data_IF_697045737417
#
_entry.id   IF_697045737417
#
_cell.length_a   1.000
_cell.length_b   1.000
_cell.length_c   1.000
_cell.angle_alpha   90.00
_cell.angle_beta   90.00
_cell.angle_gamma   90.00
#
_symmetry.space_group_name_H-M   'P 1'
#
loop_
_entity.id
_entity.type
_entity.pdbx_description
1 polymer ?
#
# COMPACT_ATOMS: atom_id res chain seq x y z
N UNK A 1 -32.35 -6.52 -49.12
CA UNK A 1 -31.82 -5.55 -47.77
C UNK A 1 -30.34 -5.12 -47.35
N UNK A 2 -29.88 -4.54 -47.23
CA UNK A 2 -28.08 -4.49 -47.00
C UNK A 2 -28.01 -4.50 -45.57
N UNK A 3 -27.28 -5.35 -45.40
CA UNK A 3 -26.64 -5.40 -44.13
C UNK A 3 -24.95 -4.68 -44.53
N UNK A 4 -25.34 -3.93 -43.56
CA UNK A 4 -23.73 -2.76 -43.16
C UNK A 4 -23.17 -3.73 -41.86
N UNK A 5 -22.35 -4.41 -42.13
CA UNK A 5 -21.72 -5.39 -41.18
C UNK A 5 -20.63 -4.04 -40.68
N UNK A 6 -20.73 -3.10 -39.89
CA UNK A 6 -19.75 -1.61 -38.96
C UNK A 6 -18.25 -2.91 -38.72
N UNK A 7 -17.38 -2.41 -39.11
CA UNK A 7 -15.40 -3.12 -39.03
C UNK A 7 -15.32 -2.23 -37.58
N UNK A 8 -14.99 -2.74 -36.16
CA UNK A 8 -14.57 -2.90 -35.20
C UNK A 8 -13.16 -2.64 -35.50
N UNK A 9 -12.51 -1.38 -34.92
CA UNK A 9 -10.74 -1.23 -35.30
C UNK A 9 -10.30 -2.41 -34.02
N UNK A 10 -9.59 -3.35 -34.41
CA UNK A 10 -8.74 -4.46 -33.44
C UNK A 10 -7.62 -3.25 -32.93
N UNK A 11 -7.74 -3.00 -31.78
CA UNK A 11 -6.67 -2.40 -30.96
C UNK A 11 -5.99 -3.52 -29.78
N UNK A 12 -4.97 -4.45 -30.58
CA UNK A 12 -4.42 -5.31 -29.69
C UNK A 12 -3.01 -4.08 -29.13
N UNK A 13 -3.13 -3.85 -27.72
CA UNK A 13 -2.16 -3.13 -26.90
C UNK A 13 -0.55 -3.97 -27.24
N UNK A 14 0.19 -3.60 -27.97
CA UNK A 14 1.49 -3.37 -27.87
C UNK A 14 1.76 -3.67 -26.32
N UNK A 15 1.95 -4.76 -26.01
CA UNK A 15 2.80 -5.57 -24.88
C UNK A 15 4.29 -4.97 -25.18
N UNK A 16 4.81 -3.81 -24.25
CA UNK A 16 6.43 -3.54 -23.74
C UNK A 16 6.75 -4.95 -23.45
N UNK A 17 7.32 -5.77 -23.90
CA UNK A 17 8.25 -6.84 -23.60
C UNK A 17 9.22 -6.53 -23.23
N UNK A 18 9.90 -6.17 -22.68
CA UNK A 18 11.49 -5.35 -21.14
C UNK A 18 10.88 -6.36 -20.60
N UNK A 19 11.74 -6.63 -19.98
CA UNK A 19 11.75 -7.42 -18.51
C UNK A 19 11.86 -6.17 -17.73
N UNK A 20 10.64 -5.85 -16.86
CA UNK A 20 10.28 -4.66 -15.69
C UNK A 20 11.16 -5.07 -14.72
N UNK A 21 12.02 -3.80 -14.19
CA UNK A 21 12.70 -3.83 -13.05
C UNK A 21 11.79 -4.18 -12.16
N UNK A 22 12.31 -5.02 -11.41
CA UNK A 22 11.51 -4.88 -10.37
C UNK A 22 11.85 -4.61 -8.86
N UNK A 23 12.93 -3.63 -8.87
CA UNK A 23 13.51 -2.51 -7.66
C UNK A 23 12.60 -1.89 -7.59
N UNK A 24 12.33 -0.96 -6.54
CA UNK A 24 11.55 -0.07 -6.16
C UNK A 24 12.25 1.03 -6.86
N UNK A 25 11.55 2.12 -7.04
CA UNK A 25 11.91 3.41 -7.56
C UNK A 25 11.98 4.47 -6.79
N UNK A 26 10.66 4.52 -5.41
CA UNK A 26 11.08 5.18 -4.29
C UNK A 26 12.71 5.01 -3.49
N UNK A 27 13.26 6.20 -3.14
CA UNK A 27 14.43 6.22 -2.33
C UNK A 27 14.18 6.12 -1.19
N UNK A 28 14.74 5.26 0.10
CA UNK A 28 13.82 5.18 1.18
C UNK A 28 14.88 6.06 2.05
N UNK A 29 15.33 7.23 1.73
CA UNK A 29 16.59 7.81 2.86
C UNK A 29 15.73 9.52 2.22
N UNK A 30 15.81 10.01 3.73
CA UNK A 30 15.60 11.29 3.72
C UNK A 30 16.34 12.23 3.19
N UNK A 31 15.45 13.28 2.34
CA UNK A 31 16.37 14.63 1.25
C UNK A 31 17.65 14.86 2.24
N UNK A 32 17.30 14.87 4.05
CA UNK A 32 18.62 15.47 4.38
C UNK A 32 19.46 14.44 4.52
N UNK A 33 19.33 13.37 4.65
CA UNK A 33 20.63 12.51 4.97
C UNK A 33 21.08 12.13 3.50
N UNK A 34 20.32 12.19 2.87
CA UNK A 34 20.99 12.05 0.99
C UNK A 34 21.66 13.19 0.55
N UNK A 35 21.82 14.75 0.92
CA UNK A 35 22.52 16.11 1.02
C UNK A 35 23.59 15.86 1.43
N UNK A 36 23.61 15.34 3.08
CA UNK A 36 24.77 15.49 3.80
C UNK A 36 25.92 14.60 3.51
N UNK A 37 25.21 12.89 2.70
CA UNK A 37 25.84 12.07 2.25
C UNK A 37 27.19 12.36 0.89
N UNK A 38 25.94 12.98 0.19
CA UNK A 38 26.05 13.46 -1.13
C UNK A 38 27.02 14.99 -1.15
N UNK A 39 27.11 15.60 -0.34
CA UNK A 39 28.11 17.10 0.12
C UNK A 39 29.46 16.52 0.71
N UNK A 40 29.53 15.61 1.35
CA UNK A 40 30.84 14.89 1.73
C UNK A 40 31.71 13.65 0.90
N UNK A 41 31.24 13.76 -0.36
CA UNK A 41 32.04 13.31 -1.94
C UNK A 41 33.20 14.05 -1.70
N UNK A 42 34.38 13.33 -2.11
CA UNK A 42 35.47 13.52 -1.95
C UNK A 42 36.35 14.84 -2.91
N UNK A 43 35.46 14.73 -4.22
CA UNK A 43 35.62 15.81 -5.64
C UNK A 43 34.94 17.03 -4.97
N UNK A 44 34.27 17.35 -3.78
CA UNK A 44 33.56 18.59 -3.31
C UNK A 44 34.37 19.07 -2.40
N UNK A 45 34.54 20.40 -2.75
CA UNK A 45 35.18 21.62 -2.00
C UNK A 45 34.63 21.67 -1.06
N UNK A 46 35.33 23.38 -0.30
CA UNK A 46 34.25 24.03 0.35
C UNK A 46 33.07 25.08 -0.43
N UNK A 47 33.73 25.70 -1.66
CA UNK A 47 33.34 26.28 -2.40
C UNK A 47 31.56 25.94 -3.42
N UNK A 48 32.13 24.89 -3.75
CA UNK A 48 31.12 23.84 -4.67
C UNK A 48 30.39 22.96 -3.44
N UNK A 49 30.45 23.10 -2.40
CA UNK A 49 29.41 22.53 -1.44
C UNK A 49 28.72 23.69 -1.00
N UNK A 50 29.15 25.34 -0.50
CA UNK A 50 27.83 26.04 -0.66
C UNK A 50 26.87 26.33 -1.44
N UNK A 51 28.42 26.49 -2.66
CA UNK A 51 27.28 26.09 -4.03
C UNK A 51 25.95 25.35 -4.30
N UNK A 52 26.42 23.99 -4.26
CA UNK A 52 25.70 22.81 -4.20
C UNK A 52 24.84 22.94 -3.17
N UNK A 53 24.39 23.43 -1.68
CA UNK A 53 23.78 23.65 -0.91
C UNK A 53 22.92 25.08 -1.33
N UNK A 54 23.09 25.89 -2.03
CA UNK A 54 22.09 27.16 -2.36
C UNK A 54 21.50 26.63 -3.96
N UNK A 55 21.79 26.05 -5.06
CA UNK A 55 21.08 25.30 -5.71
C UNK A 55 19.74 24.07 -5.04
N UNK A 56 20.38 23.58 -3.87
CA UNK A 56 19.28 23.05 -3.97
C UNK A 56 18.92 23.50 -3.06
N UNK A 57 18.91 24.74 -2.13
CA UNK A 57 17.53 25.56 -1.44
C UNK A 57 16.98 26.24 -2.83
N UNK A 58 17.06 26.28 -3.60
CA UNK A 58 16.67 27.22 -4.74
C UNK A 58 15.31 26.27 -5.30
N UNK A 59 16.20 25.08 -5.40
CA UNK A 59 15.23 23.98 -6.15
C UNK A 59 14.19 23.30 -4.85
N UNK A 60 14.33 23.15 -3.52
CA UNK A 60 13.25 22.87 -2.67
C UNK A 60 12.70 24.32 -2.40
N UNK A 61 12.88 25.22 -2.93
CA UNK A 61 11.34 26.46 -2.66
C UNK A 61 11.01 26.22 -3.30
N UNK A 62 11.41 26.27 -5.08
CA UNK A 62 10.77 26.35 -6.16
C UNK A 62 9.62 25.04 -6.38
N UNK A 63 9.95 23.78 -6.15
CA UNK A 63 9.38 22.52 -6.12
C UNK A 63 8.51 22.71 -4.81
N UNK A 64 8.92 22.90 -3.54
CA UNK A 64 7.60 23.28 -2.56
C UNK A 64 6.34 24.35 -3.10
N UNK A 65 6.56 25.17 -3.48
CA UNK A 65 5.74 25.96 -3.81
C UNK A 65 5.01 25.94 -5.02
N UNK A 66 4.89 25.07 -6.30
CA UNK A 66 4.56 24.06 -7.22
C UNK A 66 3.47 23.29 -6.62
N UNK A 67 4.07 22.22 -6.04
CA UNK A 67 3.34 20.74 -4.48
C UNK A 67 2.54 21.96 -4.03
N UNK A 68 2.44 23.06 -3.34
CA UNK A 68 2.06 23.11 -2.64
C UNK A 68 0.25 24.12 -3.13
N UNK A 69 0.39 24.52 -4.67
CA UNK A 69 -0.65 24.88 -5.65
C UNK A 69 -1.28 23.55 -5.97
N UNK A 70 -0.43 22.18 -6.47
CA UNK A 70 -1.05 20.98 -7.12
C UNK A 70 -1.74 20.58 -5.42
N UNK A 71 -1.42 20.71 -3.84
CA UNK A 71 -1.73 19.91 -3.17
C UNK A 71 -3.85 21.19 -2.50
N UNK A 72 -3.67 21.97 -2.81
CA UNK A 72 -4.47 23.10 -2.93
C UNK A 72 -5.54 22.38 -3.91
N UNK A 73 -5.81 22.30 -5.06
CA UNK A 73 -6.04 21.80 -6.41
C UNK A 73 -6.74 20.53 -5.96
N UNK A 74 -5.91 19.20 -5.54
CA UNK A 74 -5.76 18.28 -4.74
C UNK A 74 -7.63 18.64 -3.52
N UNK A 75 -7.20 19.65 -2.77
CA UNK A 75 -7.68 19.35 -1.47
C UNK A 75 -9.80 20.12 -2.50
N UNK A 76 -9.46 21.08 -3.32
CA UNK A 76 -10.00 21.88 -3.97
C UNK A 76 -11.70 20.83 -4.43
N UNK A 77 -10.73 19.51 -5.22
CA UNK A 77 -11.38 18.63 -5.72
C UNK A 77 -12.02 17.44 -5.31
N UNK A 78 -11.08 17.00 -4.02
CA UNK A 78 -11.91 16.01 -2.68
C UNK A 78 -12.82 17.08 -2.45
N UNK A 79 -12.98 18.29 -1.57
CA UNK A 79 -13.75 18.75 -0.71
C UNK A 79 -15.06 18.62 -0.77
N UNK A 80 -16.01 17.86 -2.04
CA UNK A 80 -17.14 17.67 -1.90
C UNK A 80 -17.75 16.13 -1.83
N UNK A 81 -16.33 15.17 -1.69
CA UNK A 81 -16.41 13.88 -1.54
C UNK A 81 -15.65 13.64 -0.29
N UNK A 82 -15.10 14.64 0.95
CA UNK A 82 -14.77 13.83 1.85
C UNK A 82 -15.58 13.40 3.04
N UNK A 83 -15.27 12.49 3.16
CA UNK A 83 -16.57 12.15 4.66
C UNK A 83 -16.24 12.59 5.63
N UNK A 84 -15.30 13.45 5.70
CA UNK A 84 -14.93 14.54 7.32
C UNK A 84 -15.74 16.12 6.77
N UNK A 85 -16.41 15.44 5.85
CA UNK A 85 -16.93 17.36 5.25
C UNK A 85 -18.21 17.30 6.02
N UNK A 86 -18.27 19.31 6.41
CA UNK A 86 -20.14 19.60 6.70
C UNK A 86 -21.14 19.48 6.05
N UNK A 87 -21.44 18.04 5.83
CA UNK A 87 -22.54 18.06 4.96
C UNK A 87 -22.70 16.55 4.56
N UNK A 88 -23.38 16.15 3.48
CA UNK A 88 -23.22 14.60 2.49
C UNK A 88 -22.37 14.30 1.66
N UNK A 89 -21.61 13.56 1.70
CA UNK A 89 -20.75 13.81 0.75
C UNK A 89 -21.35 13.20 -0.82
N UNK A 90 -21.20 13.93 -1.98
CA UNK A 90 -21.45 13.62 -3.21
C UNK A 90 -20.01 12.72 -3.70
N UNK A 91 -19.99 12.37 -4.99
CA UNK A 91 -19.59 12.01 -6.21
C UNK A 91 -19.27 13.05 -7.23
N UNK A 92 -19.71 14.16 -7.22
CA UNK A 92 -19.31 15.11 -8.21
C UNK A 92 -17.82 15.20 -8.44
N UNK A 93 -17.10 15.38 -9.84
CA UNK A 93 -15.61 15.43 -9.97
C UNK A 93 -14.81 14.55 -9.69
N UNK A 94 -15.35 13.15 -9.51
CA UNK A 94 -14.61 11.72 -8.78
C UNK A 94 -13.40 11.74 -10.10
N UNK A 95 -13.59 11.69 -11.26
CA UNK A 95 -12.79 11.13 -12.06
C UNK A 95 -11.83 12.09 -12.65
N UNK A 96 -11.95 13.68 -12.59
CA UNK A 96 -10.80 14.52 -12.40
C UNK A 96 -10.28 14.26 -10.86
N UNK A 97 -10.88 14.53 -10.13
CA UNK A 97 -9.69 13.97 -8.86
C UNK A 97 -8.74 13.06 -8.93
N UNK A 98 -9.53 12.02 -9.27
CA UNK A 98 -8.56 10.58 -9.08
C UNK A 98 -7.75 10.47 -10.52
N UNK A 99 -7.93 11.52 -11.35
CA UNK A 99 -6.98 11.26 -12.51
C UNK A 99 -5.18 12.29 -11.78
N UNK A 100 -6.09 13.69 -11.31
CA UNK A 100 -5.02 14.12 -10.15
C UNK A 100 -4.35 13.70 -9.25
N UNK A 101 -5.17 12.88 -8.70
CA UNK A 101 -4.33 11.88 -7.74
C UNK A 101 -3.53 10.68 -7.98
N UNK A 102 -3.77 10.22 -9.02
CA UNK A 102 -3.19 9.75 -9.81
C UNK A 102 -1.35 10.28 -10.24
N UNK A 103 -1.92 11.25 -10.49
CA UNK A 103 -0.39 11.93 -10.82
C UNK A 103 0.65 12.63 -10.38
N UNK A 104 -0.23 13.08 -8.93
CA UNK A 104 1.04 13.65 -7.92
C UNK A 104 0.93 11.70 -6.67
N UNK A 105 0.85 10.46 -7.27
CA UNK A 105 1.00 9.51 -6.63
C UNK A 105 2.22 9.04 -7.59
N UNK A 106 2.35 9.50 -8.94
CA UNK A 106 3.52 9.01 -9.38
C UNK A 106 4.76 9.93 -9.18
N UNK A 107 4.40 11.41 -8.96
CA UNK A 107 5.67 12.03 -8.79
C UNK A 107 5.90 11.93 -7.08
N UNK A 108 5.87 10.91 -6.98
CA UNK A 108 6.04 10.34 -5.03
C UNK A 108 6.64 8.76 -5.40
N UNK A 109 6.83 8.48 -6.60
CA UNK A 109 6.98 6.86 -6.78
C UNK A 109 6.00 6.30 -6.36
N UNK A 110 4.79 6.14 -6.40
CA UNK A 110 3.82 5.53 -6.20
C UNK A 110 3.53 3.94 -7.02
N UNK A 111 3.48 2.90 -7.11
CA UNK A 111 2.75 2.09 -7.91
C UNK A 111 0.75 1.96 -7.40
N UNK A 112 0.59 1.35 -8.51
CA UNK A 112 -0.89 0.77 -8.17
C UNK A 112 -0.75 -1.00 -7.78
N UNK A 113 -1.22 -1.14 -6.68
CA UNK A 113 -1.24 -2.79 -6.79
C UNK A 113 -1.73 -3.27 -7.67
N UNK A 114 -1.70 -4.04 -8.74
CA UNK A 114 -2.30 -4.65 -9.84
C UNK A 114 -3.64 -6.06 -9.67
N UNK A 115 -4.17 -6.19 -10.03
CA UNK A 115 -5.08 -7.61 -9.83
C UNK A 115 -4.54 -8.60 -9.45
N UNK A 116 -3.58 -8.92 -10.19
CA UNK A 116 -2.36 -10.24 -9.55
C UNK A 116 -1.92 -10.10 -8.30
N UNK A 117 -0.98 -9.15 -7.96
CA UNK A 117 -0.84 -9.11 -7.02
C UNK A 117 -1.68 -9.26 -5.41
N UNK A 118 -2.95 -8.33 -6.14
CA UNK A 118 -3.88 -8.61 -5.05
C UNK A 118 -4.28 -9.84 -4.94
N UNK A 119 -4.67 -10.92 -6.08
CA UNK A 119 -4.82 -11.96 -5.88
C UNK A 119 -3.67 -12.96 -5.05
N UNK A 120 -2.17 -12.56 -5.63
CA UNK A 120 -1.58 -13.59 -4.52
C UNK A 120 -1.37 -13.12 -3.15
N UNK A 121 -2.19 -12.27 -3.08
CA UNK A 121 -2.29 -11.38 -1.57
C UNK A 121 -3.15 -12.43 -0.63
N UNK A 122 -4.41 -12.29 -1.22
CA UNK A 122 -5.48 -13.50 -0.80
C UNK A 122 -5.31 -14.90 -1.31
N UNK A 123 -4.60 -15.69 -1.82
CA UNK A 123 -4.21 -16.81 -1.88
C UNK A 123 -2.88 -17.11 -1.34
N UNK A 124 -2.43 -16.65 -0.97
CA UNK A 124 -0.69 -16.79 -0.15
C UNK A 124 -1.10 -17.38 1.30
N UNK A 125 -0.35 -18.16 1.80
CA UNK A 125 -0.23 -18.60 3.31
C UNK A 125 -0.38 -17.31 4.24
N UNK A 126 -1.08 -16.98 4.52
CA UNK A 126 -1.41 -15.89 5.57
C UNK A 126 0.21 -15.79 7.03
N UNK A 127 0.53 -14.76 7.24
CA UNK A 127 1.49 -14.23 8.67
C UNK A 127 0.24 -14.57 9.57
N UNK A 128 -1.12 -14.10 9.74
CA UNK A 128 -1.96 -14.68 10.61
C UNK A 128 -2.56 -16.04 10.74
N UNK A 129 -3.08 -16.32 11.77
CA UNK A 129 -3.69 -17.56 12.15
C UNK A 129 -5.30 -17.67 11.31
N UNK A 130 -5.74 -16.61 10.76
CA UNK A 130 -7.53 -16.54 10.24
C UNK A 130 -7.24 -15.86 8.99
N UNK A 131 -7.38 -16.15 8.01
CA UNK A 131 -7.80 -15.34 6.73
C UNK A 131 -8.97 -14.36 6.82
N UNK A 132 -9.09 -13.29 6.19
CA UNK A 132 -10.18 -12.10 6.10
C UNK A 132 -10.52 -12.64 4.37
N UNK A 133 -11.87 -12.49 4.76
CA UNK A 133 -13.04 -12.79 3.36
C UNK A 133 -13.59 -11.17 3.51
N UNK A 134 -12.45 -10.69 2.23
CA UNK A 134 -13.17 -8.92 2.10
C UNK A 134 -14.37 -9.46 1.06
N UNK A 135 -15.61 -8.43 1.09
CA UNK A 135 -16.70 -8.09 0.15
C UNK A 135 -16.74 -6.90 -0.53
N UNK A 136 -15.42 -7.59 -1.76
CA UNK A 136 -15.29 -6.30 -2.99
C UNK A 136 -16.41 -5.89 -3.34
N UNK A 137 -17.39 -6.59 -3.52
CA UNK A 137 -18.70 -6.40 -4.14
C UNK A 137 -19.39 -4.98 -3.23
N UNK A 138 -19.10 -4.61 -2.31
CA UNK A 138 -19.96 -3.83 -1.43
C UNK A 138 -18.45 -2.28 -2.04
N UNK A 139 -18.40 -1.99 -2.66
CA UNK A 139 -17.29 -1.44 -3.31
C UNK A 139 -18.10 -0.90 -4.61
N UNK A 140 -18.19 0.79 -4.77
CA UNK A 140 -18.06 1.25 -5.99
C UNK A 140 -16.84 1.58 -6.94
N UNK A 141 -15.71 2.33 -6.24
CA UNK A 141 -14.59 2.17 -6.38
C UNK A 141 -13.38 1.40 -5.10
N UNK A 142 -12.62 0.87 -5.78
CA UNK A 142 -11.46 0.46 -4.59
C UNK A 142 -10.29 0.16 -5.77
N UNK A 143 -9.29 0.98 -5.34
CA UNK A 143 -7.63 1.23 -5.71
C UNK A 143 -6.81 1.19 -4.22
N UNK A 144 -6.03 0.66 -4.27
CA UNK A 144 -4.92 0.36 -3.44
C UNK A 144 -3.41 0.96 -4.59
N UNK A 145 -2.30 1.17 -3.81
CA UNK A 145 -1.61 1.99 -4.02
C UNK A 145 -0.34 1.78 -3.21
N UNK A 146 0.91 1.08 -3.42
CA UNK A 146 2.09 0.94 -2.56
C UNK A 146 3.34 1.85 -2.63
N UNK A 147 3.90 1.88 -1.88
CA UNK A 147 5.35 2.88 -1.98
C UNK A 147 6.09 2.06 -1.19
N UNK A 148 7.19 1.55 -1.97
CA UNK A 148 8.55 0.98 -1.04
C UNK A 148 7.96 -0.17 -0.55
N UNK A 149 9.28 -0.94 -0.33
CA UNK A 149 9.47 -2.60 -0.04
C UNK A 149 10.20 -2.90 1.43
N UNK A 150 9.62 -3.42 2.17
CA UNK A 150 10.27 -3.84 3.53
C UNK A 150 10.47 -4.91 3.84
N UNK A 151 11.42 -5.46 4.51
CA UNK A 151 11.30 -7.13 5.14
C UNK A 151 11.18 -7.14 6.52
N UNK A 152 10.34 -7.93 6.87
CA UNK A 152 10.05 -7.84 8.81
C UNK A 152 10.69 -8.62 8.90
N UNK A 153 11.57 -9.08 10.26
CA UNK A 153 11.75 -10.55 10.69
C UNK A 153 10.64 -10.37 12.15
N UNK A 154 9.85 -12.08 12.13
CA UNK A 154 8.93 -12.80 13.10
C UNK A 154 9.76 -14.09 13.75
N UNK A 155 9.20 -14.02 14.56
CA UNK A 155 9.28 -15.34 15.34
C UNK A 155 8.23 -16.03 15.28
N UNK A 156 8.29 -17.03 14.87
CA UNK A 156 7.29 -17.76 14.61
C UNK A 156 7.06 -19.24 15.65
N UNK A 157 6.09 -19.48 16.27
CA UNK A 157 6.30 -20.89 17.13
C UNK A 157 5.09 -22.07 16.24
N UNK A 158 5.70 -22.89 15.82
CA UNK A 158 5.31 -24.07 15.07
C UNK A 158 5.08 -25.67 15.94
N UNK A 159 4.37 -26.29 16.05
CA UNK A 159 3.80 -27.24 16.47
C UNK A 159 3.48 -27.63 18.24
N UNK A 160 2.20 -26.88 18.70
CA UNK A 160 1.91 -26.70 19.72
C UNK A 160 2.66 -25.77 20.65
N UNK A 161 3.26 -24.60 20.01
CA UNK A 161 4.11 -23.76 20.89
C UNK A 161 5.66 -24.01 21.09
N UNK A 162 6.46 -25.43 20.69
CA UNK A 162 7.49 -26.00 21.28
C UNK A 162 9.05 -26.12 20.14
N UNK A 163 8.50 -25.04 19.15
CA UNK A 163 9.73 -24.89 18.11
C UNK A 163 9.08 -23.38 17.42
N UNK A 164 10.23 -22.66 17.73
CA UNK A 164 10.45 -21.16 17.75
C UNK A 164 11.35 -21.14 16.18
N UNK A 165 10.39 -20.46 15.37
CA UNK A 165 11.47 -20.19 13.60
C UNK A 165 11.29 -18.90 13.58
N UNK A 166 12.43 -18.18 12.99
CA UNK A 166 12.51 -16.67 12.68
C UNK A 166 11.85 -16.80 10.75
N UNK A 167 11.17 -16.32 10.62
CA UNK A 167 10.49 -16.23 9.59
C UNK A 167 10.95 -14.63 8.57
N UNK A 168 10.99 -14.55 7.70
CA UNK A 168 11.27 -12.91 6.94
C UNK A 168 10.11 -12.86 6.25
N UNK A 169 9.77 -11.82 6.55
CA UNK A 169 8.25 -11.49 5.78
C UNK A 169 8.39 -10.18 5.14
N UNK A 170 8.22 -10.26 3.60
CA UNK A 170 8.27 -9.39 2.92
C UNK A 170 6.80 -8.71 3.07
N UNK A 171 6.80 -7.36 3.26
CA UNK A 171 5.95 -5.97 3.31
C UNK A 171 6.20 -4.71 2.18
N UNK A 172 4.86 -4.08 2.09
CA UNK A 172 5.09 -2.77 1.66
C UNK A 172 5.50 -1.93 2.53
N UNK A 173 5.96 -0.64 2.61
CA UNK A 173 6.53 0.72 3.55
C UNK A 173 5.26 0.72 3.60
N UNK A 174 4.66 1.32 2.70
CA UNK A 174 3.44 1.76 3.04
C UNK A 174 2.48 1.56 1.68
N UNK A 175 1.01 1.62 2.30
CA UNK A 175 -0.31 1.39 1.46
C UNK A 175 -1.49 2.58 1.59
N UNK A 176 -1.65 3.19 0.36
CA UNK A 176 -2.59 3.95 0.26
C UNK A 176 -4.13 3.08 -0.71
N UNK A 177 -4.93 3.29 0.36
CA UNK A 177 -6.18 2.38 0.10
C UNK A 177 -7.24 3.84 -0.35
N UNK A 178 -7.93 3.97 -1.43
CA UNK A 178 -9.04 4.40 -1.93
C UNK A 178 -10.23 3.76 -2.13
N UNK A 179 -11.56 3.92 -1.44
CA UNK A 179 -12.70 3.28 -1.06
C UNK A 179 -14.19 3.83 -1.45
N UNK A 180 -14.90 4.08 -2.00
CA UNK A 180 -16.14 4.25 -2.17
C UNK A 180 -16.96 3.13 -1.90
N UNK A 181 -17.99 3.08 -0.84
CA UNK A 181 -18.77 1.88 -0.46
C UNK A 181 -20.25 2.38 -2.16
N UNK A 182 -21.14 1.32 -1.76
CA UNK A 182 -22.50 1.30 -2.42
C UNK A 182 -23.63 1.39 -1.69
N UNK A 183 -23.92 2.60 -2.03
CA UNK A 183 -24.89 3.25 -1.74
C UNK A 183 -26.34 2.32 -0.77
N UNK A 184 -27.14 2.86 0.20
CA UNK A 184 -28.00 2.24 0.97
C UNK A 184 -29.11 1.82 0.26
N UNK A 185 -29.34 1.86 -1.31
CA UNK A 185 -30.69 1.15 -2.03
C UNK A 185 -29.93 -0.32 -2.46
N UNK A 186 -28.69 0.00 -2.74
CA UNK A 186 -27.20 -1.37 -3.16
C UNK A 186 -27.73 -2.31 -2.43
N UNK A 187 -27.72 -1.82 -1.04
CA UNK A 187 -27.65 -3.11 -0.05
C UNK A 187 -29.39 -3.47 0.36
N UNK A 188 -30.30 -2.41 0.68
CA UNK A 188 -31.74 -3.21 0.84
C UNK A 188 -31.98 -3.81 -0.73
N UNK A 189 -31.84 -3.69 -1.94
CA UNK A 189 -32.12 -4.83 -2.91
C UNK A 189 -31.51 -5.51 -2.60
N UNK A 190 -30.43 -6.10 -2.13
CA UNK A 190 -29.78 -7.61 -2.04
C UNK A 190 -30.24 -8.10 -0.67
N UNK A 191 -30.95 -7.34 0.43
CA UNK A 191 -31.24 -7.72 1.70
C UNK A 191 -29.59 -7.95 2.17
N UNK A 192 -28.91 -7.12 2.33
CA UNK A 192 -27.48 -6.63 2.54
C UNK A 192 -27.25 -5.72 3.73
N UNK A 193 -28.28 -5.13 4.53
CA UNK A 193 -28.23 -4.10 5.20
C UNK A 193 -27.42 -3.98 6.81
N UNK A 194 -27.52 -5.20 7.10
CA UNK A 194 -26.42 -5.50 8.36
C UNK A 194 -24.95 -5.25 7.71
N UNK A 195 -24.36 -5.11 6.85
CA UNK A 195 -23.33 -4.87 6.12
C UNK A 195 -23.23 -2.83 5.93
N UNK A 196 -24.34 -2.84 5.95
CA UNK A 196 -24.04 -1.20 5.43
C UNK A 196 -23.66 -0.54 6.46
N UNK A 197 -22.56 0.40 5.87
CA UNK A 197 -21.84 1.41 6.73
C UNK A 197 -22.44 2.45 7.50
N UNK A 198 -24.09 2.80 7.14
CA UNK A 198 -24.55 4.00 7.52
C UNK A 198 -23.99 5.41 6.91
N UNK A 199 -23.76 6.34 7.41
CA UNK A 199 -23.81 7.38 7.06
C UNK A 199 -21.86 7.75 7.07
N UNK A 200 -21.60 6.89 8.07
CA UNK A 200 -19.77 6.93 8.00
C UNK A 200 -19.27 6.22 6.82
N UNK A 201 -19.68 5.50 5.73
CA UNK A 201 -19.18 5.38 4.71
C UNK A 201 -19.71 6.03 3.75
N UNK A 202 -20.17 7.08 4.01
CA UNK A 202 -20.38 7.82 2.64
C UNK A 202 -19.28 8.49 2.15
N UNK A 203 -19.25 8.70 0.85
CA UNK A 203 -18.21 10.00 0.50
C UNK A 203 -17.14 9.04 -0.31
N UNK A 204 -15.71 9.45 -0.31
CA UNK A 204 -14.24 8.87 -1.26
C UNK A 204 -13.36 8.74 0.60
N UNK A 205 -13.11 7.63 0.75
CA UNK A 205 -12.36 7.47 1.94
C UNK A 205 -10.90 7.12 1.50
N UNK A 206 -10.13 7.77 2.04
CA UNK A 206 -9.00 7.67 1.33
C UNK A 206 -7.79 7.56 2.95
N UNK A 207 -6.95 6.30 3.20
CA UNK A 207 -6.23 5.81 3.88
C UNK A 207 -4.61 5.48 3.53
N UNK A 208 -4.08 5.86 4.42
CA UNK A 208 -2.47 5.86 4.47
C UNK A 208 -2.16 4.68 5.35
N UNK A 209 -1.58 3.72 4.97
CA UNK A 209 -0.94 2.26 6.54
C UNK A 209 0.39 2.90 5.86
N UNK A 210 1.22 2.24 7.24
CA UNK A 210 2.35 1.60 7.15
C UNK A 210 2.63 -0.10 7.10
N UNK A 211 3.40 -0.43 6.42
CA UNK A 211 4.09 -1.98 6.88
C UNK A 211 3.11 -2.88 6.90
N UNK A 212 2.61 -2.93 5.63
CA UNK A 212 1.58 -3.97 5.54
C UNK A 212 2.04 -5.41 4.83
N UNK A 213 1.71 -6.49 5.16
CA UNK A 213 2.37 -7.56 4.83
C UNK A 213 1.82 -7.78 2.87
N UNK A 214 2.88 -8.25 2.40
CA UNK A 214 2.12 -8.23 0.89
C UNK A 214 1.56 -9.57 0.99
N UNK A 215 1.23 -10.50 1.99
CA UNK A 215 0.39 -11.46 1.86
C UNK A 215 -0.67 -11.25 2.73
N UNK A 216 -0.82 -10.35 3.24
CA UNK A 216 -1.98 -9.96 3.84
C UNK A 216 -2.86 -8.78 3.77
N UNK A 217 -2.60 -7.96 2.48
CA UNK A 217 -3.32 -6.74 2.01
C UNK A 217 -5.08 -6.59 2.74
N UNK A 218 -5.64 -8.26 2.87
CA UNK A 218 -6.73 -8.35 3.30
C UNK A 218 -7.28 -7.41 4.55
N UNK A 219 -6.18 -7.17 5.28
CA UNK A 219 -6.15 -6.49 6.93
C UNK A 219 -6.46 -5.60 6.61
N UNK A 220 -6.47 -4.36 5.93
CA UNK A 220 -6.73 -3.11 5.46
C UNK A 220 -8.07 -2.70 5.40
N UNK A 221 -8.40 -4.00 4.83
CA UNK A 221 -10.00 -3.55 4.48
C UNK A 221 -10.83 -3.61 5.56
N UNK A 222 -11.89 -2.44 5.67
CA UNK A 222 -12.84 -2.41 6.77
C UNK A 222 -13.86 -3.32 6.77
N UNK A 223 -14.29 -4.27 5.58
CA UNK A 223 -15.71 -4.98 5.26
C UNK A 223 -15.51 -6.29 5.29
N UNK A 224 -14.68 -6.99 5.95
CA UNK A 224 -13.57 -8.63 6.20
C UNK A 224 -14.83 -8.90 7.14
N UNK A 225 -14.85 -10.43 6.97
CA UNK A 225 -15.44 -11.57 7.81
C UNK A 225 -14.43 -12.28 7.90
N UNK A 226 -14.73 -12.55 9.45
CA UNK A 226 -12.95 -13.66 9.79
C UNK A 226 -13.43 -15.20 8.96
N UNK A 227 -12.87 -15.81 8.70
CA UNK A 227 -13.14 -16.76 7.97
C UNK A 227 -12.09 -18.15 8.78
N UNK A 228 -12.71 -19.10 9.85
CA UNK A 228 -11.76 -20.13 10.01
C UNK A 228 -10.66 -20.65 9.01
N UNK A 229 -9.16 -20.58 9.37
CA UNK A 229 -8.28 -21.78 8.16
C UNK A 229 -8.62 -23.12 8.92
N UNK A 230 -8.46 -23.58 7.87
CA UNK A 230 -8.14 -25.36 7.90
C UNK A 230 -7.66 -26.17 8.88
N UNK A 231 -6.54 -25.80 9.22
CA UNK A 231 -5.51 -26.09 10.46
C UNK A 231 -6.70 -25.65 11.91
N UNK A 232 -7.23 -24.74 12.09
CA UNK A 232 -8.28 -24.04 12.94
C UNK A 232 -9.40 -24.57 13.44
N UNK A 233 -9.97 -24.64 12.11
CA UNK A 233 -11.41 -25.65 11.81
C UNK A 233 -11.01 -27.38 12.27
N UNK A 234 -9.73 -27.92 12.43
CA UNK A 234 -9.23 -29.27 12.66
C UNK A 234 -9.27 -29.03 13.98
N UNK A 235 -8.41 -27.32 14.75
CA UNK A 235 -8.88 -27.72 16.29
C UNK A 235 -9.92 -27.95 17.12
N UNK A 236 -10.67 -27.17 16.26
CA UNK A 236 -11.97 -26.92 17.13
C UNK A 236 -12.96 -28.12 16.70
N UNK A 237 -12.65 -28.85 15.49
CA UNK A 237 -13.69 -29.56 15.08
C UNK A 237 -13.25 -31.34 15.65
N UNK A 238 -11.71 -31.75 15.84
CA UNK A 238 -11.27 -33.09 15.97
C UNK A 238 -11.65 -33.02 17.50
N UNK A 239 -11.61 -32.23 18.57
CA UNK A 239 -12.11 -32.69 19.72
C UNK A 239 -13.48 -32.75 19.75
N UNK A 240 -14.32 -31.89 19.46
CA UNK A 240 -15.74 -32.22 19.09
C UNK A 240 -16.22 -33.60 18.67
N UNK A 241 -15.40 -34.22 17.75
CA UNK A 241 -15.91 -35.52 17.06
C UNK A 241 -15.44 -36.46 17.69
N UNK A 242 -14.48 -36.72 18.20
CA UNK A 242 -13.82 -37.42 18.87
C UNK A 242 -14.69 -37.50 20.39
N UNK A 243 -14.56 -36.15 21.16
CA UNK A 243 -15.48 -36.32 22.03
C UNK A 243 -17.26 -36.90 21.75
N UNK A 244 -18.03 -36.42 20.62
CA UNK A 244 -19.27 -37.26 20.36
C UNK A 244 -18.93 -39.15 20.11
N UNK A 245 -17.94 -39.18 19.39
CA UNK A 245 -17.83 -40.64 18.84
C UNK A 245 -17.65 -41.25 20.59
N UNK A 246 -16.64 -40.79 21.32
CA UNK A 246 -16.43 -41.89 22.53
C UNK A 246 -17.96 -41.88 23.67
N UNK A 247 -18.61 -40.65 23.17
CA UNK A 247 -19.56 -40.93 24.52
C UNK A 247 -21.10 -42.00 23.71
N UNK A 248 -20.72 -42.25 22.13
CA UNK A 248 -21.87 -42.65 21.44
C UNK A 248 -21.34 -44.28 21.49
N UNK A 249 -20.10 -44.04 21.57
CA UNK A 249 -19.57 -45.70 21.72
C UNK A 249 -19.44 -46.20 23.26
N UNK A 250 -19.36 -45.50 24.15
CA UNK A 250 -19.69 -45.60 25.58
C UNK A 250 -21.15 -45.59 25.54
N UNK A 251 -22.20 -45.17 25.05
CA UNK A 251 -23.56 -45.24 25.37
C UNK A 251 -24.92 -45.03 24.54
N UNK A 252 -24.30 -45.36 23.45
CA UNK A 252 -24.70 -45.38 22.27
C UNK A 252 -26.23 -46.41 22.15
N UNK A 253 -26.01 -47.86 22.84
CA UNK A 253 -26.61 -48.33 23.30
C UNK A 253 -27.72 -48.41 24.15
N UNK A 254 -27.41 -47.49 25.09
CA UNK A 254 -27.99 -46.54 26.41
C UNK A 254 -29.15 -45.69 25.58
N UNK A 255 -29.13 -45.12 24.26
CA UNK A 255 -29.47 -43.56 24.02
C UNK A 255 -30.36 -44.39 22.83
N UNK A 256 -30.07 -45.62 22.27
CA UNK A 256 -31.00 -46.23 21.00
C UNK A 256 -32.19 -47.42 21.79
N UNK A 257 -32.20 -46.96 23.24
CA UNK A 257 -32.90 -48.27 23.34
C UNK A 257 -32.76 -49.82 23.72
N UNK A 258 -31.30 -50.21 23.42
CA UNK A 258 -31.02 -51.36 23.17
C UNK A 258 -30.65 -51.56 24.55
N UNK A 259 -30.65 -51.34 25.76
CA UNK A 259 -30.40 -51.74 26.98
C UNK A 259 -31.06 -53.13 27.61
N UNK A 260 -30.72 -53.70 27.42
CA UNK A 260 -30.87 -55.55 28.07
C UNK A 260 -31.36 -55.68 29.09
N UNK A 261 -31.20 -54.36 30.20
CA UNK A 261 -31.80 -54.20 31.44
C UNK A 261 -32.37 -53.30 32.32
N UNK A 262 -33.76 -53.72 32.56
CA UNK A 262 -35.08 -52.96 32.73
C UNK A 262 -34.62 -51.61 33.40
N UNK A 263 -35.25 -50.28 33.06
CA UNK A 263 -35.27 -48.68 33.81
C UNK A 263 -33.41 -48.35 33.59
N UNK A 264 -33.50 -47.69 32.42
CA UNK A 264 -32.36 -46.68 32.68
C UNK A 264 -32.84 -45.33 32.85
N UNK A 265 -32.49 -44.43 34.18
CA UNK A 265 -32.71 -43.62 34.52
C UNK A 265 -32.90 -42.56 34.10
N UNK A 266 -33.95 -41.67 34.02
CA UNK A 266 -34.03 -40.18 33.37
C UNK A 266 -32.74 -39.55 33.58
N UNK A 267 -32.07 -39.49 35.24
CA UNK A 267 -31.16 -38.88 35.23
C UNK A 267 -29.80 -39.28 34.07
N UNK A 268 -29.92 -40.35 34.48
CA UNK A 268 -28.63 -41.24 33.27
C UNK A 268 -28.60 -40.54 31.73
N UNK A 269 -29.70 -40.50 31.22
CA UNK A 269 -30.16 -40.00 29.75
C UNK A 269 -29.60 -38.64 30.12
N UNK A 270 -29.93 -37.80 30.81
CA UNK A 270 -30.07 -36.15 31.45
C UNK A 270 -28.81 -36.78 31.66
N UNK A 271 -27.70 -37.05 32.38
CA UNK A 271 -26.61 -36.61 32.59
C UNK A 271 -25.36 -37.30 30.85
N UNK A 272 -26.14 -37.80 30.02
CA UNK A 272 -25.20 -38.41 28.68
C UNK A 272 -25.76 -36.88 28.25
N UNK A 273 -26.60 -36.34 27.68
CA UNK A 273 -27.20 -35.35 27.12
C UNK A 273 -26.46 -33.84 27.74
N UNK A 274 -26.53 -33.78 29.05
CA UNK A 274 -25.73 -32.37 29.43
C UNK A 274 -24.51 -32.90 28.81
N UNK A 275 -24.22 -33.78 29.05
CA UNK A 275 -22.51 -33.85 29.29
C UNK A 275 -21.91 -33.35 27.25
N UNK A 276 -23.13 -34.34 26.77
CA UNK A 276 -23.40 -33.65 24.72
C UNK A 276 -23.44 -32.70 24.91
N UNK A 277 -24.58 -31.97 25.35
CA UNK A 277 -24.64 -30.18 25.32
C UNK A 277 -23.92 -29.71 25.95
N UNK A 278 -22.62 -29.92 26.73
CA UNK A 278 -21.47 -29.58 27.30
C UNK A 278 -20.71 -28.93 26.31
N UNK A 279 -19.94 -30.47 25.74
CA UNK A 279 -19.35 -30.46 24.53
C UNK A 279 -19.21 -29.41 23.59
N UNK A 280 -20.58 -29.57 23.17
CA UNK A 280 -21.07 -28.59 21.81
C UNK A 280 -20.95 -27.45 22.12
N UNK A 281 -21.77 -27.27 23.53
CA UNK A 281 -21.38 -25.30 24.42
C UNK A 281 -20.22 -24.88 24.41
N UNK A 282 -18.73 -25.99 24.64
CA UNK A 282 -17.11 -25.64 24.75
C UNK A 282 -16.77 -25.11 23.35
N UNK A 283 -17.23 -26.36 22.57
CA UNK A 283 -16.77 -26.06 21.14
C UNK A 283 -16.99 -24.63 20.78
N UNK A 284 -18.48 -24.30 20.19
CA UNK A 284 -19.02 -23.05 20.08
C UNK A 284 -18.32 -21.71 21.17
N UNK A 285 -17.84 -21.90 22.29
CA UNK A 285 -17.39 -20.93 23.21
C UNK A 285 -15.73 -20.65 22.35
N UNK A 286 -15.72 -21.81 21.90
CA UNK A 286 -13.92 -21.68 22.06
C UNK A 286 -14.55 -21.02 20.54
N UNK A 287 -14.87 -21.08 18.93
CA UNK A 287 -14.80 -20.18 18.25
C UNK A 287 -15.34 -19.06 18.27
N UNK A 288 -15.78 -18.63 19.16
CA UNK A 288 -16.31 -17.12 19.37
C UNK A 288 -15.03 -16.66 20.17
N UNK A 289 -14.55 -17.24 20.93
CA UNK A 289 -13.11 -16.69 21.70
C UNK A 289 -12.16 -16.64 20.62
N UNK A 290 -11.80 -17.44 20.12
CA UNK A 290 -10.96 -17.32 18.80
C UNK A 290 -11.60 -16.10 17.66
N UNK A 291 -12.31 -15.89 17.22
CA UNK A 291 -12.64 -15.25 16.11
C UNK A 291 -12.57 -13.26 16.91
N UNK A 292 -13.06 -13.67 18.25
CA UNK A 292 -12.64 -12.51 19.22
C UNK A 292 -11.65 -11.94 19.21
N UNK A 293 -10.92 -12.65 19.58
CA UNK A 293 -9.08 -12.39 20.09
C UNK A 293 -8.47 -12.01 18.72
N UNK A 294 -9.01 -12.40 17.39
CA UNK A 294 -8.27 -12.08 16.21
C UNK A 294 -8.92 -10.54 15.44
N UNK A 295 -10.35 -10.41 15.95
CA UNK A 295 -10.70 -9.15 15.80
C UNK A 295 -10.16 -8.20 16.32
N UNK A 296 -9.84 -8.30 17.33
CA UNK A 296 -8.94 -7.55 18.69
C UNK A 296 -7.62 -7.28 17.98
N UNK A 297 -6.99 -8.46 17.25
CA UNK A 297 -5.88 -8.35 17.06
C UNK A 297 -5.19 -7.51 15.76
N UNK A 298 -6.68 -7.70 14.77
CA UNK A 298 -6.79 -6.82 13.26
C UNK A 298 -6.69 -5.34 13.87
N UNK A 299 -8.01 -4.94 14.84
CA UNK A 299 -8.02 -4.08 15.02
C UNK A 299 -7.06 -2.69 15.93
N UNK A 300 -6.06 -4.06 16.58
CA UNK A 300 -4.56 -3.28 17.11
C UNK A 300 -3.67 -3.18 16.33
N UNK A 301 -3.89 -3.69 15.05
CA UNK A 301 -2.70 -4.13 13.80
C UNK A 301 -2.58 -2.65 13.41
N UNK A 302 -3.90 -2.61 12.82
CA UNK A 302 -4.90 -1.22 12.03
C UNK A 302 -4.64 0.45 12.59
N UNK A 303 -4.80 -0.07 14.06
CA UNK A 303 -4.55 1.33 14.99
C UNK A 303 -3.39 1.74 15.05
N UNK A 304 -2.08 0.79 14.88
CA UNK A 304 -0.76 1.14 15.31
C UNK A 304 -0.19 1.33 13.16
N UNK A 305 -0.51 0.97 12.85
CA UNK A 305 -0.16 1.33 11.18
C UNK A 305 -0.98 1.87 10.07
N UNK A 306 -2.36 3.00 10.88
CA UNK A 306 -2.75 3.78 10.45
C UNK A 306 -1.97 5.03 10.53
N UNK A 307 -1.15 5.77 9.51
CA UNK A 307 -0.61 6.86 9.49
C UNK A 307 -1.62 8.29 9.22
N UNK A 308 -2.49 7.80 8.45
CA UNK A 308 -2.89 9.46 7.94
C UNK A 308 -4.84 8.70 7.41
N UNK A 309 -5.74 9.46 7.30
CA UNK A 309 -6.95 9.78 6.54
C UNK A 309 -7.18 10.65 6.33
N UNK A 310 -8.34 10.73 4.88
CA UNK A 310 -8.32 11.71 3.83
C UNK A 310 -7.69 12.57 3.77
N UNK A 311 -8.32 14.25 3.75
CA UNK A 311 -7.29 14.93 3.19
C UNK A 311 -5.83 15.41 4.22
N UNK A 312 -5.66 14.25 4.79
CA UNK A 312 -4.72 14.05 5.56
C UNK A 312 -3.10 14.00 4.79
N UNK A 313 -4.00 12.42 4.05
CA UNK A 313 -3.20 11.69 3.50
C UNK A 313 -3.06 12.72 1.72
N UNK A 314 -3.55 13.44 1.22
CA UNK A 314 -2.91 14.54 0.32
C UNK A 314 -1.96 15.09 0.83
N UNK A 315 -2.12 15.96 2.04
CA UNK A 315 -0.72 16.23 2.57
C UNK A 315 0.39 15.51 2.39
N UNK A 316 0.33 13.97 2.49
CA UNK A 316 1.45 13.20 2.88
C UNK A 316 1.69 12.67 1.08
N UNK A 317 0.77 12.70 0.36
CA UNK A 317 1.38 12.45 -1.03
C UNK A 317 2.17 13.63 -1.50
N UNK A 318 1.67 14.79 -1.06
CA UNK A 318 2.55 15.63 -1.96
C UNK A 318 3.80 15.94 -1.18
N UNK A 319 3.61 15.73 -0.06
CA UNK A 319 4.69 15.93 0.65
C UNK A 319 6.28 14.79 -0.10
N UNK A 320 5.81 13.86 0.11
CA UNK A 320 6.67 12.29 -0.28
C UNK A 320 7.21 12.73 -1.98
N UNK A 321 6.11 13.40 -2.50
CA UNK A 321 6.21 13.55 -4.03
C UNK A 321 7.65 14.64 -4.10
N UNK A 322 7.35 15.49 -3.26
CA UNK A 322 8.17 16.80 -3.26
C UNK A 322 9.83 16.51 -2.76
N UNK A 323 9.41 15.06 -2.01
CA UNK A 323 10.68 14.50 -0.88
C UNK A 323 11.41 13.99 -2.44
N UNK A 324 11.03 12.91 -3.34
CA UNK A 324 11.42 12.43 -4.20
C UNK A 324 12.30 12.63 -5.62
N UNK A 325 10.89 13.56 -5.76
CA UNK A 325 11.69 14.90 -7.02
C UNK A 325 12.71 16.12 -6.63
N UNK A 326 13.17 16.05 -5.65
CA UNK A 326 14.24 17.06 -5.25
C UNK A 326 15.44 15.98 -4.92
N UNK A 327 15.45 15.35 -4.46
CA UNK A 327 16.26 13.75 -4.44
C UNK A 327 16.97 13.46 -6.00
N UNK A 328 16.03 13.09 -6.41
CA UNK A 328 16.52 12.85 -7.65
C UNK A 328 17.04 13.71 -8.88
N UNK A 329 16.48 15.33 -8.83
CA UNK A 329 17.05 16.34 -9.17
C UNK A 329 18.51 16.68 -8.70
N UNK A 330 18.66 16.79 -7.73
CA UNK A 330 19.65 16.90 -6.84
C UNK A 330 20.92 16.28 -7.22
N UNK A 331 20.77 14.68 -7.12
CA UNK A 331 21.54 13.46 -7.30
C UNK A 331 21.97 13.59 -8.79
N UNK A 332 20.79 13.88 -9.59
CA UNK A 332 21.33 14.00 -11.42
C UNK A 332 22.18 15.33 -11.58
N UNK A 333 21.72 16.39 -11.02
CA UNK A 333 22.49 17.56 -10.99
C UNK A 333 24.12 17.63 -10.49
N UNK A 334 24.07 16.64 -9.79
CA UNK A 334 25.45 16.78 -8.55
C UNK A 334 26.35 16.02 -9.41
N UNK A 335 26.26 14.75 -9.46
CA UNK A 335 27.17 13.71 -10.56
C UNK A 335 27.38 14.39 -12.24
N UNK A 336 26.29 14.84 -12.62
CA UNK A 336 26.75 15.49 -13.80
C UNK A 336 27.64 16.77 -13.41
N UNK A 337 27.46 17.55 -12.44
CA UNK A 337 28.57 18.62 -12.04
C UNK A 337 29.81 18.08 -11.98
N UNK A 338 30.17 17.20 -11.23
CA UNK A 338 31.62 16.71 -10.19
C UNK A 338 32.08 15.97 -11.66
N UNK A 339 31.42 14.84 -12.24
CA UNK A 339 31.89 13.57 -13.18
C UNK A 339 31.96 14.52 -14.99
N UNK A 340 32.07 15.93 -15.29
CA UNK A 340 31.78 15.94 -16.35
C UNK A 340 32.87 15.09 -17.69
N UNK A 341 34.22 14.60 -16.75
CA UNK A 341 35.00 13.78 -17.60
C UNK A 341 34.52 12.71 -18.00
N UNK A 342 33.29 12.01 -17.50
CA UNK A 342 32.72 10.82 -17.78
C UNK A 342 31.89 10.68 -19.22
N UNK A 343 31.38 12.19 -19.52
CA UNK A 343 30.30 11.78 -20.69
C UNK A 343 29.38 11.14 -20.52
N UNK A 344 28.33 11.33 -19.51
CA UNK A 344 27.38 10.06 -19.25
C UNK A 344 26.20 10.34 -20.27
N UNK A 345 25.90 9.43 -20.73
CA UNK A 345 24.25 9.35 -21.10
C UNK A 345 23.48 8.79 -20.04
N UNK A 346 22.31 8.85 -20.62
CA UNK A 346 20.64 8.66 -19.55
C UNK A 346 21.16 7.09 -18.44
N UNK A 347 21.25 6.10 -19.47
CA UNK A 347 21.43 4.61 -18.92
C UNK A 347 22.86 5.14 -17.94
N UNK A 348 23.87 5.31 -18.87
CA UNK A 348 25.67 5.56 -17.89
C UNK A 348 25.55 6.36 -16.05
N UNK A 349 24.42 7.82 -16.57
CA UNK A 349 23.59 8.26 -15.33
C UNK A 349 23.22 7.60 -14.35
N UNK A 350 22.36 6.74 -14.83
CA UNK A 350 21.50 5.86 -14.00
C UNK A 350 22.08 4.76 -12.95
N UNK A 351 22.76 3.74 -13.96
CA UNK A 351 23.67 2.95 -13.44
C UNK A 351 24.84 3.96 -12.21
N UNK A 352 25.38 4.90 -12.49
CA UNK A 352 26.16 5.47 -11.59
C UNK A 352 25.78 5.65 -10.43
N UNK A 353 24.34 6.42 -10.05
CA UNK A 353 23.48 6.94 -9.31
C UNK A 353 23.00 6.10 -8.50
N UNK A 354 22.59 5.03 -9.10
CA UNK A 354 22.08 3.35 -8.34
C UNK A 354 23.03 2.70 -7.62
N UNK A 355 23.95 2.65 -8.02
CA UNK A 355 25.55 2.19 -7.52
C UNK A 355 25.92 3.06 -6.27
N UNK A 356 25.90 4.19 -6.43
CA UNK A 356 26.09 5.24 -5.43
C UNK A 356 25.07 4.96 -3.78
N UNK A 357 23.87 5.23 -4.31
CA UNK A 357 22.50 4.63 -3.24
C UNK A 357 22.57 3.39 -3.01
N UNK A 358 23.20 2.20 -3.70
CA UNK A 358 23.41 0.93 -2.91
C UNK A 358 24.94 1.01 -2.05
N UNK A 359 25.46 1.49 -2.40
CA UNK A 359 27.18 1.56 -1.85
C UNK A 359 27.09 2.11 -0.43
N UNK A 360 25.95 3.41 -0.87
CA UNK A 360 26.14 4.61 0.55
C UNK A 360 24.97 4.07 2.01
N UNK A 361 23.88 3.97 1.34
CA UNK A 361 22.59 3.61 2.09
C UNK A 361 22.33 2.17 2.15
N UNK A 362 22.44 0.99 1.19
CA UNK A 362 22.11 -0.31 1.49
C UNK A 362 20.81 -0.38 0.56
N UNK A 363 20.20 0.46 0.01
CA UNK A 363 19.02 0.26 -0.96
C UNK A 363 19.57 0.09 -2.22
N UNK A 364 18.83 -0.64 -2.77
CA UNK A 364 18.63 -1.50 -5.23
C UNK A 364 17.39 -0.53 -4.97
N UNK A 365 17.32 0.25 -5.62
CA UNK A 365 16.54 1.32 -6.27
C UNK A 365 16.48 0.87 -7.60
N UNK A 366 15.56 1.18 -8.40
CA UNK A 366 15.36 1.92 -10.11
C UNK A 366 15.59 3.21 -9.71
N UNK A 367 16.50 3.91 -10.34
CA UNK A 367 16.39 5.33 -10.19
C UNK A 367 15.81 5.73 -11.89
N UNK A 368 14.65 7.33 -11.30
CA UNK A 368 13.84 7.57 -11.94
C UNK A 368 15.07 8.83 -12.52
N UNK A 369 15.62 8.28 -13.65
CA UNK A 369 16.81 9.05 -14.39
C UNK A 369 16.01 9.83 -15.33
N UNK A 370 15.40 9.17 -16.32
CA UNK A 370 14.64 9.96 -17.52
C UNK A 370 13.68 11.31 -16.65
N UNK A 371 13.01 10.92 -15.92
CA UNK A 371 12.28 12.53 -14.94
C UNK A 371 12.76 13.31 -14.44
N UNK A 372 13.91 12.73 -13.75
CA UNK A 372 15.07 13.72 -13.47
C UNK A 372 15.69 14.55 -14.02
N UNK A 373 16.25 14.18 -15.18
CA UNK A 373 16.82 14.79 -16.08
C UNK A 373 15.85 15.95 -17.08
N UNK A 374 14.39 15.14 -17.17
CA UNK A 374 13.48 16.09 -18.09
C UNK A 374 13.41 17.41 -17.04
N UNK A 375 13.09 17.13 -15.37
CA UNK A 375 12.76 18.52 -15.07
C UNK A 375 14.42 19.61 -14.82
N UNK A 376 15.68 18.86 -15.21
CA UNK A 376 16.86 19.58 -14.96
C UNK A 376 16.66 20.56 -16.33
N UNK A 377 16.16 19.90 -17.30
CA UNK A 377 16.15 20.30 -18.54
C UNK A 377 14.84 21.58 -18.99
N UNK A 378 13.33 21.28 -18.27
CA UNK A 378 12.46 22.15 -18.38
C UNK A 378 13.02 23.68 -17.03
N UNK A 379 13.95 22.68 -16.26
CA UNK A 379 14.31 24.09 -15.89
C UNK A 379 15.41 25.41 -16.13
N UNK A 380 16.29 24.70 -17.36
CA UNK A 380 16.86 25.07 -18.23
C UNK A 380 18.85 24.66 -17.19
N UNK A 381 18.40 23.86 -16.72
CA UNK A 381 20.18 23.49 -16.06
C UNK A 381 20.66 22.33 -16.84
N UNK A 382 20.03 21.74 -17.58
CA UNK A 382 20.39 20.35 -18.21
C UNK A 382 20.19 20.81 -20.09
N UNK A 383 21.45 20.31 -20.17
CA UNK A 383 21.59 20.42 -21.57
C UNK A 383 22.02 18.79 -22.31
N UNK A 384 21.38 18.43 -23.69
CA UNK A 384 22.22 16.90 -24.04
C UNK A 384 22.44 17.28 -25.49
N UNK A 385 23.85 16.95 -25.35
CA UNK A 385 24.63 17.16 -26.87
C UNK A 385 24.13 15.95 -28.10
N UNK A 386 24.34 16.60 -29.34
CA UNK A 386 23.54 15.71 -30.67
C UNK A 386 24.06 14.34 -30.54
N UNK A 387 25.00 13.58 -29.38
CA UNK A 387 25.33 12.47 -29.03
C UNK A 387 24.57 12.09 -28.28
N UNK A 388 23.91 12.45 -27.57
CA UNK A 388 23.19 12.00 -26.21
C UNK A 388 24.00 11.98 -24.93
N UNK A 389 25.33 13.34 -24.86
CA UNK A 389 25.85 12.96 -23.74
C UNK A 389 25.78 14.15 -22.93
N UNK A 390 24.95 14.31 -21.72
CA UNK A 390 24.42 14.86 -20.80
C UNK A 390 25.50 16.18 -20.32
N UNK A 391 25.03 17.10 -19.68
CA UNK A 391 25.81 18.18 -19.27
C UNK A 391 24.74 19.25 -18.79
N UNK A 392 25.39 19.61 -17.21
CA UNK A 392 24.77 21.21 -16.45
C UNK A 392 25.21 21.59 -16.76
N UNK A 393 24.72 23.20 -16.44
CA UNK A 393 25.56 24.88 -15.82
C UNK A 393 26.08 24.86 -14.81
N UNK A 394 27.14 25.35 -14.94
CA UNK A 394 27.77 25.83 -13.42
C UNK A 394 27.04 26.48 -12.51
N UNK A 395 27.52 26.08 -11.11
CA UNK A 395 26.46 26.13 -10.11
C UNK A 395 26.34 27.78 -10.42
N UNK A 396 26.83 28.84 -10.76
CA UNK A 396 26.79 30.40 -10.51
C UNK A 396 25.63 30.76 -11.63
N UNK A 397 25.71 29.67 -12.84
CA UNK A 397 24.70 30.36 -13.97
C UNK A 397 23.12 29.34 -13.11
N UNK A 398 23.74 28.21 -12.46
CA UNK A 398 22.47 27.61 -12.59
C UNK A 398 21.44 28.23 -11.46
N UNK A 399 22.10 28.90 -10.40
CA UNK A 399 21.85 29.76 -9.50
C UNK A 399 20.76 30.84 -9.91
N UNK A 400 21.63 31.95 -11.18
CA UNK A 400 21.51 32.74 -11.75
C UNK A 400 19.67 32.37 -12.43
N UNK A 401 19.41 30.77 -13.04
CA UNK A 401 18.86 30.85 -13.45
C UNK A 401 17.29 30.11 -12.84
N UNK A 402 17.78 29.79 -12.00
CA UNK A 402 16.73 29.70 -10.49
C UNK A 402 16.28 31.02 -9.84
N UNK A 403 17.12 31.59 -9.82
CA UNK A 403 16.57 33.16 -8.83
C UNK A 403 15.93 33.61 -10.00
N UNK A 404 16.13 33.70 -11.58
CA UNK A 404 15.45 34.37 -12.68
C UNK A 404 14.05 33.34 -12.59
N UNK A 405 13.88 32.28 -12.68
CA UNK A 405 12.51 31.27 -12.27
C UNK A 405 11.80 31.73 -11.44
N UNK A 406 12.41 31.77 -10.26
CA UNK A 406 12.22 32.06 -8.93
C UNK A 406 11.18 33.62 -9.17
N UNK A 407 11.74 34.61 -9.45
CA UNK A 407 11.27 36.21 -9.67
C UNK A 407 9.95 35.98 -10.78
N UNK A 408 10.09 35.16 -11.65
CA UNK A 408 8.79 35.28 -13.16
C UNK A 408 8.11 33.94 -12.50
N UNK A 409 7.79 33.25 -11.37
CA UNK A 409 6.46 32.68 -11.11
C UNK A 409 5.56 33.45 -11.23
N UNK A 410 5.41 34.30 -11.12
CA UNK A 410 4.25 35.49 -11.19
C UNK A 410 4.26 36.52 -12.01
N UNK A 411 3.21 37.01 -13.13
CA UNK A 411 3.61 38.14 -13.76
C UNK A 411 2.24 39.02 -13.38
N UNK A 412 2.29 39.87 -12.26
CA UNK A 412 1.42 40.69 -11.89
C UNK A 412 1.90 42.37 -12.13
#
# INVERSE_FOLDING_TARGET
MSEQTSSEPNYSPESDDSPKDTRQQYIPVSRAKVKESLFQHEDIDDEIRDGLSKVSQMLEAIWHHSSHAGLENLKSLYESMDPDQIGTPDSVGKEEFLSTLTEALKDGNWEEITDEEMQEALEGEDVFAISLDVRFDEYVTMKLFKLGEVSIEDERTSWFGRKKQQVTIEAYDRIIQILEFQDESWFSERKRMKHYQGDEGKGIHIRLFKTVPKLDLETIFPNTSPMMRGVDKIKIGAPLVGGLVSIGMKFGPVLLGASSSGNTSLSLLGGILAAMGTYVMKTYMSYQKTRERYQTQVSKDLYFKGQANNAAVLNMIVDIGEEQEVKEALLAYTFLLLEQDKNYDEEALDDRIEGWLLNTFGYEVDFEVDDALAKLEDMRLLSKSEKGILSVTSIKESLSILDDYWDNIYDY
#
